data_IF_071799964444
#
_entry.id   IF_071799964444
#
_cell.length_a   1.000
_cell.length_b   1.000
_cell.length_c   1.000
_cell.angle_alpha   90.00
_cell.angle_beta   90.00
_cell.angle_gamma   90.00
#
_symmetry.space_group_name_H-M   'P 1'
#
loop_
_entity.id
_entity.type
_entity.pdbx_description
1 polymer ?
#
# COMPACT_ATOMS: atom_id res chain seq x y z
N UNK A 1 10.78 10.79 11.94
CA UNK A 1 9.03 11.10 11.99
C UNK A 1 8.80 9.64 11.29
N UNK A 2 8.73 9.04 10.65
CA UNK A 2 8.45 8.02 9.96
C UNK A 2 8.08 6.80 10.94
N UNK A 3 9.35 6.99 11.84
CA UNK A 3 8.90 5.12 12.67
C UNK A 3 8.28 5.89 13.49
N UNK A 4 7.83 6.64 14.15
CA UNK A 4 6.77 6.94 15.12
C UNK A 4 5.69 6.60 14.57
N UNK A 5 5.21 6.93 13.34
CA UNK A 5 3.49 6.39 12.64
C UNK A 5 3.70 4.93 12.50
N UNK A 6 4.89 4.33 12.01
CA UNK A 6 5.11 2.93 11.81
C UNK A 6 4.41 2.36 13.56
N UNK A 7 5.72 2.65 14.48
CA UNK A 7 4.86 2.67 15.81
C UNK A 7 3.40 2.64 16.32
N UNK A 8 2.85 3.93 15.72
CA UNK A 8 1.66 3.85 15.89
C UNK A 8 0.50 2.61 15.27
N UNK A 9 0.77 2.87 13.77
CA UNK A 9 0.09 1.92 12.96
C UNK A 9 0.47 -0.07 13.75
N UNK A 10 1.56 -0.12 14.26
CA UNK A 10 1.74 -1.25 14.71
C UNK A 10 0.86 -1.50 16.38
N UNK A 11 0.59 -0.67 16.94
CA UNK A 11 -0.43 -0.37 18.06
C UNK A 11 -1.49 -0.47 17.54
N UNK A 12 -2.04 0.09 16.28
CA UNK A 12 -3.57 0.18 16.44
C UNK A 12 -3.25 -1.10 15.41
N UNK A 13 -3.22 -2.14 15.38
CA UNK A 13 -2.98 -3.44 15.03
C UNK A 13 -2.51 -3.34 13.48
N UNK A 14 -2.42 -2.34 12.81
CA UNK A 14 -2.00 -2.00 11.22
C UNK A 14 -0.73 -2.57 11.36
N UNK A 15 -0.09 -3.92 11.74
CA UNK A 15 1.06 -4.22 11.12
C UNK A 15 1.49 -5.31 10.24
N UNK A 16 2.16 -4.97 9.06
CA UNK A 16 2.49 -6.05 8.00
C UNK A 16 2.13 -7.91 7.86
N UNK A 17 2.16 -7.72 9.47
CA UNK A 17 3.14 -9.47 9.32
C UNK A 17 2.00 -10.32 9.00
N UNK A 18 0.53 -9.59 8.50
CA UNK A 18 -0.71 -11.17 8.68
C UNK A 18 -1.50 -10.49 7.16
N UNK A 19 -0.56 -10.87 6.30
CA UNK A 19 -1.15 -10.73 4.99
C UNK A 19 -0.69 -12.33 4.23
N UNK A 20 -2.09 -12.64 3.30
CA UNK A 20 -1.64 -13.76 2.23
C UNK A 20 -0.79 -12.82 1.20
N UNK A 21 -1.56 -12.05 0.73
CA UNK A 21 -1.21 -11.27 -0.19
C UNK A 21 -0.30 -10.08 -0.09
N UNK A 22 0.83 -9.70 -0.80
CA UNK A 22 2.02 -8.67 -0.68
C UNK A 22 2.36 -7.93 -1.83
N UNK A 23 1.72 -6.70 -1.77
CA UNK A 23 1.89 -5.85 -3.03
C UNK A 23 3.23 -4.92 -3.14
N UNK A 24 4.07 -5.02 -4.15
CA UNK A 24 4.93 -3.38 -3.65
C UNK A 24 4.67 -2.42 -5.08
N UNK A 25 4.71 -1.45 -4.95
CA UNK A 25 4.73 -0.59 -6.35
C UNK A 25 6.32 -0.57 -6.74
N UNK A 26 6.14 -0.51 -8.32
CA UNK A 26 7.42 -0.65 -8.96
C UNK A 26 8.25 0.40 -8.79
N UNK A 27 8.07 1.84 -8.32
CA UNK A 27 8.19 3.09 -8.20
C UNK A 27 8.89 2.80 -6.77
N UNK A 28 9.99 1.98 -6.36
CA UNK A 28 10.70 2.00 -4.75
C UNK A 28 10.48 3.25 -4.03
N UNK A 29 10.48 4.26 -4.31
CA UNK A 29 10.23 5.31 -3.41
C UNK A 29 8.57 5.15 -2.57
N UNK A 30 7.58 4.69 -3.51
CA UNK A 30 6.36 5.19 -2.85
C UNK A 30 6.26 3.33 -1.92
N UNK A 31 7.64 2.33 -2.16
CA UNK A 31 6.86 1.67 -0.65
C UNK A 31 8.02 2.29 0.20
N UNK A 32 8.47 3.18 0.55
CA UNK A 32 8.91 4.00 1.60
C UNK A 32 7.76 4.62 2.13
N UNK A 33 7.42 5.72 1.93
CA UNK A 33 5.90 6.61 1.99
C UNK A 33 5.07 6.26 1.98
N UNK A 34 4.51 4.98 1.42
CA UNK A 34 3.18 4.34 1.52
C UNK A 34 2.84 3.43 2.61
N UNK A 35 2.04 3.14 3.36
CA UNK A 35 1.59 2.61 4.65
C UNK A 35 0.62 1.68 3.81
N UNK A 36 0.40 0.51 3.14
CA UNK A 36 -0.55 -0.91 2.57
C UNK A 36 -1.46 -1.15 3.47
N UNK A 37 -2.76 -0.68 3.70
CA UNK A 37 -3.44 -0.43 4.86
C UNK A 37 -4.61 -2.05 4.64
N UNK A 38 -4.73 -2.02 3.31
CA UNK A 38 -5.63 -3.37 2.66
C UNK A 38 -5.51 -3.81 0.99
N UNK A 39 -5.72 -4.55 0.42
CA UNK A 39 -5.63 -5.06 -0.74
C UNK A 39 -6.71 -5.92 -0.45
N UNK A 40 -7.83 -5.16 -1.90
CA UNK A 40 -9.14 -6.32 -2.15
C UNK A 40 -8.69 -6.63 -3.61
N UNK A 41 -9.01 -7.99 -4.02
CA UNK A 41 -8.93 -8.78 -5.10
C UNK A 41 -10.11 -9.53 -5.86
N UNK A 42 -10.65 -8.47 -7.04
CA UNK A 42 -11.60 -9.52 -7.69
C UNK A 42 -11.13 -10.25 -8.60
N UNK A 43 -11.68 -11.85 -9.10
CA UNK A 43 -11.09 -12.48 -10.19
C UNK A 43 -12.39 -13.03 -10.74
N UNK A 44 -12.69 -12.55 -11.97
CA UNK A 44 -13.89 -12.63 -12.69
C UNK A 44 -13.53 -13.90 -14.00
N UNK A 45 -14.21 -15.07 -14.29
CA UNK A 45 -14.08 -15.48 -15.45
C UNK A 45 -14.30 -14.36 -16.80
N UNK A 46 -12.88 -14.49 -17.47
CA UNK A 46 -12.59 -13.97 -18.46
C UNK A 46 -12.76 -12.42 -18.36
N UNK A 47 -12.59 -11.92 -17.23
CA UNK A 47 -12.35 -10.97 -16.48
C UNK A 47 -11.25 -10.26 -16.45
N UNK A 48 -9.84 -11.42 -15.82
CA UNK A 48 -8.70 -10.82 -15.39
C UNK A 48 -9.02 -10.49 -13.84
N UNK A 49 -7.61 -10.36 -13.09
CA UNK A 49 -7.87 -9.77 -11.95
C UNK A 49 -7.71 -8.17 -11.65
N UNK A 50 -8.53 -8.18 -11.41
CA UNK A 50 -8.78 -6.74 -10.59
C UNK A 50 -8.37 -6.30 -8.96
N UNK A 51 -7.15 -5.67 -9.02
CA UNK A 51 -7.13 -5.28 -7.46
C UNK A 51 -7.21 -4.18 -7.06
N UNK A 52 -7.19 -3.70 -5.93
CA UNK A 52 -7.43 -2.31 -5.40
C UNK A 52 -6.84 -2.16 -4.06
N UNK A 53 -5.72 -1.35 -4.11
CA UNK A 53 -4.64 -0.99 -2.79
C UNK A 53 -5.49 0.30 -2.19
N UNK A 54 -5.49 -0.05 -0.78
CA UNK A 54 -5.81 1.42 0.16
C UNK A 54 -4.41 1.59 0.56
N UNK A 55 -3.98 2.94 0.10
CA UNK A 55 -2.74 3.10 1.15
C UNK A 55 -2.87 4.25 2.44
N UNK A 56 -1.61 4.26 3.56
CA UNK A 56 -1.66 5.97 4.06
C UNK A 56 -0.09 5.77 3.52
N UNK A 57 -0.33 7.60 3.54
CA UNK A 57 1.17 8.23 3.62
C UNK A 57 0.51 9.35 4.92
N UNK A 58 2.01 9.85 5.50
CA UNK A 58 2.00 10.76 6.14
C UNK A 58 2.50 12.05 5.24
N UNK A 59 2.72 11.39 4.10
CA UNK A 59 3.33 13.29 3.32
C UNK A 59 2.12 12.94 2.07
N UNK A 60 1.54 14.19 2.16
CA UNK A 60 0.80 14.89 2.01
C UNK A 60 0.92 15.79 0.04
N UNK A 61 2.23 15.27 -0.04
CA UNK A 61 2.91 15.92 -1.65
C UNK A 61 3.31 15.49 -2.54
N UNK A 62 2.95 13.73 -2.01
CA UNK A 62 3.05 12.57 -3.24
C UNK A 62 2.63 13.17 -4.36
N UNK A 63 3.27 13.55 -5.63
CA UNK A 63 2.21 13.66 -7.04
C UNK A 63 1.78 12.50 -7.29
N UNK A 64 0.72 12.38 -7.76
CA UNK A 64 -0.25 11.42 -8.89
C UNK A 64 0.76 10.79 -9.53
N UNK A 65 1.08 11.25 -10.57
CA UNK A 65 2.15 11.01 -11.87
C UNK A 65 3.15 9.88 -11.14
N UNK A 66 3.17 9.26 -9.88
CA UNK A 66 4.28 8.81 -9.35
C UNK A 66 3.88 7.25 -9.17
N UNK A 67 2.30 7.03 -9.09
CA UNK A 67 2.01 5.92 -8.85
C UNK A 67 0.99 5.28 -10.33
N UNK A 68 1.64 5.53 -11.12
CA UNK A 68 1.37 5.30 -12.41
C UNK A 68 2.76 4.11 -12.99
N UNK A 69 2.41 2.66 -12.78
CA UNK A 69 3.60 2.16 -13.82
C UNK A 69 4.00 2.39 -14.60
N UNK A 70 5.11 1.74 -15.35
CA UNK A 70 5.94 2.13 -16.18
C UNK A 70 5.19 0.98 -17.37
#
# INVERSE_FOLDING_TARGET
>A
MLGKILAVLEKLGLSAQKRAIHAQFSNPALNEELFIQRIDGEHGLNQGLQATLICLSANALIPLKQFIGV
#
